data_IF_339224932197
#
_entry.id   IF_339224932197
#
_cell.length_a   1.000
_cell.length_b   1.000
_cell.length_c   1.000
_cell.angle_alpha   90.00
_cell.angle_beta   90.00
_cell.angle_gamma   90.00
#
_symmetry.space_group_name_H-M   'P 1'
#
loop_
_entity.id
_entity.type
_entity.pdbx_description
1 polymer ?
#
# COMPACT_ATOMS: atom_id res chain seq x y z
N UNK A 1 -15.29 -25.55 13.05
CA UNK A 1 -15.95 -24.18 12.93
C UNK A 1 -15.15 -23.37 11.65
N UNK A 2 -15.30 -23.22 10.41
CA UNK A 2 -14.58 -22.63 9.70
C UNK A 2 -15.07 -21.25 9.22
N UNK A 3 -14.55 -19.90 10.18
CA UNK A 3 -14.99 -18.97 9.33
C UNK A 3 -14.16 -18.21 8.25
N UNK A 4 -14.39 -19.29 7.18
CA UNK A 4 -13.96 -18.69 6.24
C UNK A 4 -14.34 -16.85 5.91
N UNK A 5 -13.48 -16.19 6.10
CA UNK A 5 -13.98 -14.56 5.49
C UNK A 5 -13.91 -14.59 4.41
N UNK A 6 -15.02 -13.90 4.00
CA UNK A 6 -14.96 -14.03 2.11
C UNK A 6 -14.04 -12.52 1.73
N UNK A 7 -13.42 -12.95 0.99
CA UNK A 7 -12.00 -12.04 0.58
C UNK A 7 -12.91 -10.83 0.06
N UNK A 8 -13.03 -9.25 0.52
CA UNK A 8 -13.40 -8.26 -0.24
C UNK A 8 -12.34 -8.26 -1.81
N UNK A 9 -13.32 -7.90 -2.67
CA UNK A 9 -12.98 -7.30 -3.73
C UNK A 9 -11.55 -6.29 -3.42
N UNK A 10 -11.83 -5.53 -2.73
CA UNK A 10 -10.89 -4.43 -1.96
C UNK A 10 -9.60 -4.86 -1.87
N UNK A 11 -9.67 -6.24 -1.14
CA UNK A 11 -8.71 -6.45 -0.32
C UNK A 11 -7.84 -7.73 -1.39
N UNK A 12 -8.59 -8.68 -2.39
CA UNK A 12 -7.98 -9.25 -3.78
C UNK A 12 -6.99 -8.10 -4.52
N UNK A 13 -7.83 -7.16 -4.85
CA UNK A 13 -7.20 -6.15 -4.98
C UNK A 13 -5.84 -5.55 -4.50
N UNK A 14 -5.65 -5.37 -3.73
CA UNK A 14 -4.39 -4.55 -3.08
C UNK A 14 -3.36 -5.76 -2.44
N UNK A 15 -4.02 -6.89 -2.50
CA UNK A 15 -2.63 -7.83 -2.19
C UNK A 15 -2.17 -8.32 -3.56
N UNK A 16 -3.26 -8.58 -4.78
CA UNK A 16 -2.64 -8.64 -6.19
C UNK A 16 -1.94 -7.26 -6.32
N UNK A 17 -1.79 -5.81 -6.28
CA UNK A 17 -1.28 -4.96 -6.39
C UNK A 17 0.47 -4.92 -5.98
N UNK A 18 0.55 -5.65 -4.51
CA UNK A 18 1.81 -5.88 -3.72
C UNK A 18 2.09 -7.24 -4.55
N UNK A 19 1.75 -8.09 -5.23
CA UNK A 19 2.62 -9.06 -5.85
C UNK A 19 3.07 -8.61 -7.10
N UNK A 20 2.24 -7.54 -8.08
CA UNK A 20 2.29 -7.77 -8.85
C UNK A 20 4.00 -6.22 -8.64
N UNK A 21 4.00 -5.81 -7.52
CA UNK A 21 4.87 -4.74 -7.15
C UNK A 21 5.96 -5.39 -6.66
N UNK A 22 6.13 -6.89 -6.69
CA UNK A 22 6.87 -7.74 -6.25
C UNK A 22 8.16 -8.00 -7.84
N UNK A 23 7.02 -7.92 -8.58
CA UNK A 23 7.53 -8.37 -9.84
C UNK A 23 8.57 -7.22 -11.08
N UNK A 24 7.50 -6.33 -11.00
CA UNK A 24 7.76 -4.99 -11.73
C UNK A 24 7.49 -4.03 -11.43
N UNK A 25 8.04 -2.78 -11.95
CA UNK A 25 7.57 -1.28 -11.65
C UNK A 25 6.34 -1.13 -11.37
N UNK A 26 5.79 -0.12 -10.83
CA UNK A 26 4.37 0.43 -10.96
C UNK A 26 3.72 1.10 -12.39
N UNK A 27 4.64 1.89 -12.71
CA UNK A 27 4.59 2.10 -13.75
C UNK A 27 3.82 1.58 -15.14
N UNK A 28 4.09 -0.41 -15.26
CA UNK A 28 3.98 -1.16 -15.80
C UNK A 28 2.82 -2.01 -15.63
N UNK A 29 1.94 -1.36 -14.81
CA UNK A 29 1.05 -2.13 -13.98
C UNK A 29 0.00 -1.45 -14.01
N UNK A 30 -1.24 -2.04 -14.89
CA UNK A 30 -2.42 -1.66 -15.72
C UNK A 30 -3.82 -2.13 -14.84
N UNK A 31 -4.92 -1.34 -15.07
CA UNK A 31 -6.10 -1.69 -14.12
C UNK A 31 -6.60 -3.34 -14.82
N UNK A 32 -6.09 -3.28 -16.44
CA UNK A 32 -6.51 -4.80 -16.86
C UNK A 32 -5.51 -5.70 -16.11
N UNK A 33 -4.22 -5.77 -16.14
CA UNK A 33 -3.63 -6.50 -15.82
C UNK A 33 -4.10 -6.85 -14.32
N UNK A 34 -4.11 -5.83 -13.15
CA UNK A 34 -5.33 -6.43 -11.71
C UNK A 34 -6.56 -7.09 -11.92
N UNK A 35 -7.20 -6.56 -13.01
CA UNK A 35 -8.24 -7.42 -13.02
C UNK A 35 -8.65 -8.78 -13.57
N UNK A 36 -7.41 -9.20 -14.82
CA UNK A 36 -7.05 -10.70 -15.10
C UNK A 36 -6.36 -11.28 -13.95
N UNK A 37 -5.14 -10.72 -13.68
CA UNK A 37 -4.57 -11.37 -12.28
C UNK A 37 -5.59 -11.77 -10.77
N UNK A 38 -6.40 -10.73 -10.61
CA UNK A 38 -7.38 -11.40 -9.54
C UNK A 38 -8.92 -11.46 -9.68
N UNK A 39 -9.07 -11.98 -10.88
CA UNK A 39 -9.81 -13.02 -11.64
C UNK A 39 -11.20 -11.91 -11.22
N UNK A 40 -11.27 -10.63 -11.15
CA UNK A 40 -12.54 -9.77 -10.72
C UNK A 40 -12.95 -8.75 -11.98
N UNK A 41 -14.05 -8.57 -11.84
CA UNK A 41 -14.29 -7.46 -13.03
C UNK A 41 -14.07 -6.10 -13.05
N UNK A 42 -13.84 -5.18 -14.01
CA UNK A 42 -13.61 -3.78 -13.78
C UNK A 42 -14.49 -3.31 -13.57
N UNK A 43 -15.80 -3.58 -13.28
CA UNK A 43 -16.38 -2.85 -12.97
C UNK A 43 -16.36 -3.11 -11.07
N UNK A 44 -15.72 -4.45 -10.90
CA UNK A 44 -15.96 -4.31 -9.33
C UNK A 44 -14.49 -3.53 -9.21
N UNK A 45 -13.52 -3.52 -9.71
CA UNK A 45 -12.64 -2.67 -9.61
C UNK A 45 -12.60 -1.29 -9.27
N UNK A 46 -13.69 -0.95 -10.23
CA UNK A 46 -13.83 1.14 -9.64
C UNK A 46 -15.00 1.36 -9.39
N UNK A 47 -15.66 -0.10 -8.70
CA UNK A 47 -16.59 -0.18 -7.39
C UNK A 47 -15.63 0.05 -5.78
N UNK A 48 -14.68 0.09 -6.10
CA UNK A 48 -13.71 -0.04 -4.88
C UNK A 48 -12.70 1.06 -4.49
N UNK A 49 -12.30 1.34 -6.04
CA UNK A 49 -10.75 2.34 -6.41
C UNK A 49 -11.24 3.24 -7.65
N UNK A 50 -11.22 4.13 -7.35
CA UNK A 50 -11.00 5.47 -8.55
C UNK A 50 -10.19 5.09 -9.89
N UNK A 51 -8.56 4.57 -9.58
CA UNK A 51 -7.71 4.17 -10.44
C UNK A 51 -7.00 3.65 -9.75
N UNK A 52 -5.58 2.94 -10.21
CA UNK A 52 -4.24 2.23 -9.69
C UNK A 52 -3.80 3.14 -8.56
N UNK A 53 -3.43 4.42 -8.55
CA UNK A 53 -3.23 5.30 -7.77
C UNK A 53 -3.75 5.37 -6.21
N UNK A 54 -5.38 5.48 -6.42
CA UNK A 54 -6.11 5.04 -5.10
C UNK A 54 -6.02 3.76 -4.49
N UNK A 55 -6.08 2.52 -5.77
CA UNK A 55 -5.64 1.30 -4.91
C UNK A 55 -4.06 1.40 -4.63
N UNK A 56 -3.01 2.19 -4.75
CA UNK A 56 -2.07 1.79 -4.04
C UNK A 56 -1.61 2.81 -2.87
N UNK A 57 -2.63 3.83 -2.81
CA UNK A 57 -2.73 4.84 -1.62
C UNK A 57 -3.44 3.76 -0.28
N UNK A 58 -4.47 3.16 -0.65
CA UNK A 58 -4.90 1.81 0.29
C UNK A 58 -3.73 1.00 0.21
N UNK A 59 -2.68 0.58 -0.31
CA UNK A 59 -1.40 -0.28 -0.58
C UNK A 59 -0.64 0.30 1.32
N UNK A 60 -0.10 1.39 0.57
CA UNK A 60 0.76 2.34 1.45
C UNK A 60 0.12 2.50 3.22
N UNK A 61 -1.10 3.07 3.13
CA UNK A 61 -1.86 2.78 4.56
C UNK A 61 -1.65 1.62 5.27
N UNK A 62 -1.68 0.60 4.54
CA UNK A 62 -1.84 -0.65 5.22
C UNK A 62 -0.38 -0.91 5.21
N UNK A 63 0.88 -0.61 4.59
CA UNK A 63 2.23 -1.00 5.21
C UNK A 63 2.22 0.36 6.52
N UNK A 64 1.44 1.53 5.97
CA UNK A 64 1.81 2.10 7.72
C UNK A 64 1.55 1.80 9.10
N UNK A 65 0.25 1.28 8.51
CA UNK A 65 -0.14 0.64 10.06
C UNK A 65 0.76 -0.62 10.13
N UNK A 66 1.78 -1.32 9.47
CA UNK A 66 2.00 -2.46 9.79
C UNK A 66 3.37 -1.70 10.39
N UNK A 67 4.05 -0.49 9.85
CA UNK A 67 4.79 -0.31 10.78
C UNK A 67 4.69 0.41 12.38
N UNK A 68 3.96 0.70 11.93
CA UNK A 68 3.03 1.71 13.01
C UNK A 68 2.80 0.89 14.44
N UNK A 69 2.34 -0.59 13.98
CA UNK A 69 2.68 -1.19 15.01
C UNK A 69 3.60 -2.15 15.36
N UNK A 70 4.58 -1.84 14.41
CA UNK A 70 6.09 -2.51 14.73
C UNK A 70 6.67 -1.63 15.65
N UNK A 71 6.77 -0.38 15.19
CA UNK A 71 7.24 0.76 16.03
C UNK A 71 6.91 0.61 17.73
N UNK A 72 5.34 0.52 17.62
CA UNK A 72 4.83 0.65 19.20
C UNK A 72 5.10 -0.97 20.21
N UNK A 73 6.14 -2.04 19.23
CA UNK A 73 6.11 -2.73 19.83
C UNK A 73 7.58 -2.89 20.73
N UNK A 74 8.59 -1.77 20.07
CA UNK A 74 10.02 -1.40 20.12
C UNK A 74 10.42 0.02 20.67
N UNK A 75 11.86 -0.60 21.64
CA UNK A 75 12.21 0.76 22.19
C UNK A 75 12.21 2.04 21.04
N UNK A 76 12.01 3.39 21.75
CA UNK A 76 12.24 4.72 20.32
C UNK A 76 13.84 4.88 20.02
N UNK A 77 14.69 4.42 20.52
CA UNK A 77 16.14 4.31 19.99
C UNK A 77 16.20 3.18 19.32
N UNK A 78 15.24 2.31 18.88
CA UNK A 78 15.81 1.25 18.07
C UNK A 78 14.82 1.55 16.40
N UNK A 79 14.12 2.77 16.55
CA UNK A 79 13.11 3.11 15.66
C UNK A 79 13.21 3.13 13.97
N UNK A 80 14.72 4.24 13.97
CA UNK A 80 15.47 3.91 12.74
C UNK A 80 15.88 2.00 12.37
N UNK A 81 16.21 1.56 13.09
CA UNK A 81 17.08 -0.18 13.14
C UNK A 81 15.24 -0.75 12.27
N UNK A 82 14.37 -0.24 13.18
CA UNK A 82 12.90 -1.05 12.87
C UNK A 82 12.40 -0.70 11.23
N UNK A 83 12.86 0.39 10.77
CA UNK A 83 12.10 1.01 10.29
C UNK A 83 12.59 0.62 8.81
N UNK A 84 14.03 0.33 8.71
CA UNK A 84 14.87 0.19 8.03
C UNK A 84 14.72 -1.06 7.62
N UNK A 85 15.06 -2.18 8.65
CA UNK A 85 14.53 -3.62 8.44
C UNK A 85 13.40 -3.81 7.55
N UNK A 86 12.20 -3.23 8.09
CA UNK A 86 10.58 -3.28 7.11
C UNK A 86 10.85 -2.98 5.53
N UNK A 87 11.59 -1.71 5.47
CA UNK A 87 12.09 -1.32 4.67
C UNK A 87 13.13 -2.38 3.83
N UNK A 88 13.88 -3.07 4.21
CA UNK A 88 15.15 -3.93 3.61
C UNK A 88 13.64 -5.07 3.18
N UNK A 89 13.19 -5.90 4.35
CA UNK A 89 12.03 -7.09 3.97
C UNK A 89 11.28 -7.10 2.86
N UNK A 90 10.78 -5.30 2.92
CA UNK A 90 9.98 -5.43 1.81
C UNK A 90 10.50 -3.96 0.27
N UNK A 91 11.58 -4.89 0.56
CA UNK A 91 12.64 -3.80 -0.63
C UNK A 91 11.86 -3.77 -2.16
N UNK A 92 11.48 -4.63 -2.78
CA UNK A 92 11.16 -5.11 -4.20
C UNK A 92 9.89 -4.12 -3.97
N UNK A 93 8.34 -4.21 -3.58
CA UNK A 93 7.43 -3.33 -3.05
C UNK A 93 8.20 -2.02 -3.08
N UNK A 94 8.90 -1.21 -2.45
CA UNK A 94 9.81 -0.15 -2.53
C UNK A 94 10.37 0.15 -3.30
N UNK A 95 10.94 -0.73 -4.08
CA UNK A 95 12.02 -0.14 -5.29
C UNK A 95 11.07 -0.06 -6.32
N UNK A 96 10.12 -1.04 -6.76
CA UNK A 96 9.28 -0.90 -7.63
C UNK A 96 7.78 -0.04 -7.67
N UNK A 97 7.87 0.54 -6.59
CA UNK A 97 6.71 1.59 -6.74
C UNK A 97 7.32 3.15 -6.74
N UNK A 98 8.69 3.15 -5.99
CA UNK A 98 9.79 4.40 -5.75
C UNK A 98 10.98 4.44 -7.02
N UNK A 99 11.43 3.72 -6.94
CA UNK A 99 12.75 3.48 -7.33
C UNK A 99 12.94 2.89 -8.61
N UNK A 100 12.40 2.33 -8.97
CA UNK A 100 12.62 1.74 -10.24
C UNK A 100 12.84 2.91 -11.57
N UNK A 101 11.24 3.27 -11.81
CA UNK A 101 10.93 4.52 -12.53
C UNK A 101 10.31 5.63 -11.54
N UNK A 102 10.41 6.57 -11.55
CA UNK A 102 9.40 7.44 -10.12
C UNK A 102 8.34 8.01 -11.28
N UNK A 103 7.23 8.18 -10.79
CA UNK A 103 6.22 8.71 -11.66
C UNK A 103 5.97 9.62 -9.84
N UNK A 104 6.00 11.42 -10.92
CA UNK A 104 5.74 12.34 -9.58
C UNK A 104 4.08 11.90 -9.00
N UNK A 105 2.84 11.54 -9.46
CA UNK A 105 1.76 11.14 -9.06
C UNK A 105 1.89 9.72 -7.82
N UNK A 106 2.66 8.59 -8.20
CA UNK A 106 3.08 7.79 -7.12
C UNK A 106 3.74 8.17 -5.53
N UNK A 107 4.67 9.64 -6.29
CA UNK A 107 5.20 10.15 -4.76
C UNK A 107 3.63 11.16 -4.06
N UNK A 108 3.30 11.98 -5.33
CA UNK A 108 2.39 12.63 -4.53
C UNK A 108 1.23 11.63 -3.26
N UNK A 109 1.37 10.14 -4.15
CA UNK A 109 0.51 9.63 -2.99
C UNK A 109 1.31 9.22 -1.79
N UNK A 110 2.54 8.82 -2.00
CA UNK A 110 3.35 8.73 -0.49
C UNK A 110 2.92 10.26 0.54
N UNK A 111 3.23 11.25 -0.45
CA UNK A 111 3.07 12.71 0.40
C UNK A 111 1.69 12.93 1.16
N UNK A 112 0.86 12.85 -0.20
CA UNK A 112 -0.35 13.01 0.80
C UNK A 112 -1.10 11.66 1.69
N UNK A 113 -0.87 10.66 1.50
CA UNK A 113 -0.84 9.54 2.86
C UNK A 113 -0.35 10.11 4.20
N UNK A 114 1.18 10.25 3.99
CA UNK A 114 1.81 11.12 4.94
C UNK A 114 1.07 12.29 5.69
N UNK A 115 0.66 13.08 4.89
CA UNK A 115 -0.36 14.19 5.16
C UNK A 115 -1.83 13.96 5.73
N UNK A 116 -2.47 13.03 5.70
CA UNK A 116 -3.23 13.13 5.68
C UNK A 116 -3.42 12.12 7.30
N UNK A 117 -2.79 10.86 7.51
CA UNK A 117 -2.32 10.40 9.03
C UNK A 117 -1.99 11.96 9.81
N UNK A 118 -1.46 12.94 9.48
CA UNK A 118 -0.77 14.07 10.36
C UNK A 118 -2.28 14.95 10.83
N UNK A 119 -2.75 15.15 9.77
CA UNK A 119 -4.22 16.19 10.24
C UNK A 119 -5.08 15.54 10.67
N UNK A 120 -5.07 14.10 10.80
CA UNK A 120 -6.00 13.64 12.41
C UNK A 120 -5.21 13.45 13.54
N UNK A 121 -4.00 13.75 13.68
CA UNK A 121 -3.46 14.19 15.10
C UNK A 121 -3.69 15.39 15.57
N UNK A 122 -4.17 16.39 14.34
CA UNK A 122 -4.23 17.97 15.11
C UNK A 122 -5.69 18.52 15.37
N UNK A 123 -6.31 17.48 15.23
CA UNK A 123 -8.07 17.72 15.42
C UNK A 123 -8.41 16.86 16.52
N UNK A 124 -7.63 16.00 17.30
CA UNK A 124 -7.85 15.39 18.82
C UNK A 124 -7.24 15.91 19.90
N UNK A 125 -6.91 17.29 19.45
CA UNK A 125 -6.14 17.99 20.44
C UNK A 125 -7.09 19.49 21.28
N UNK A 126 -7.87 19.49 20.21
CA UNK A 126 -9.11 20.82 20.73
C UNK A 126 -9.90 20.23 21.29
#
# INVERSE_FOLDING_TARGET
MENTRKESAKTVFMNTLEQLLHIKPFQKISVNELCETALVSQSSFYANFEDKYHLLACCLESKSAEIDALIATHPPQEFLTVVLDFIQKENRFFYNTFGAELEPEALNVLIYAYHAQHKKHTLLTQ
#
